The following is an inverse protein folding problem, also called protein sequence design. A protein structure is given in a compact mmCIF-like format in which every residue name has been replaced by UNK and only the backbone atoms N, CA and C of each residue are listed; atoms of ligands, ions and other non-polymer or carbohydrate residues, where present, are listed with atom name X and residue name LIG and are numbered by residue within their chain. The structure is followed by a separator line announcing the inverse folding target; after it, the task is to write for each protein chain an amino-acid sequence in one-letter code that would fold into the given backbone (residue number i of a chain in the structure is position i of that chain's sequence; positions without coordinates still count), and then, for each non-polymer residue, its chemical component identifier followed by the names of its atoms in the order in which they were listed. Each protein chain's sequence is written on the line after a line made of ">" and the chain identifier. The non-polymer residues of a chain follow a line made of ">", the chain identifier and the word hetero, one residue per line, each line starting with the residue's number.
data_IF_912245107284
#
_entry.id   IF_912245107284
#
_cell.length_a   1.000
_cell.length_b   1.000
_cell.length_c   1.000
_cell.angle_alpha   90.00
_cell.angle_beta   90.00
_cell.angle_gamma   90.00
#
_symmetry.space_group_name_H-M   'P 1'
#
loop_
_entity.id
_entity.type
_entity.pdbx_description
1 polymer ?
#
# COMPACT_ATOMS: atom_id res chain seq x y z
N UNK A 1 23.29 -4.92 -8.63
CA UNK A 1 22.73 -5.42 -9.32
C UNK A 1 21.53 -5.39 -8.03
N UNK A 2 20.86 -4.70 -8.05
CA UNK A 2 20.37 -2.91 -8.45
C UNK A 2 19.37 -2.18 -7.63
N UNK A 3 20.68 -1.53 -6.43
CA UNK A 3 20.43 -0.84 -5.49
C UNK A 3 20.70 0.71 -5.88
N UNK A 4 19.98 1.32 -7.30
CA UNK A 4 20.13 2.65 -7.66
C UNK A 4 18.93 2.81 -8.46
N UNK A 5 17.79 2.07 -7.93
CA UNK A 5 16.96 3.08 -8.14
C UNK A 5 15.44 3.47 -6.82
N UNK A 6 16.17 3.80 -5.80
CA UNK A 6 15.31 4.18 -5.16
C UNK A 6 15.79 5.97 -4.34
N UNK A 7 16.10 6.09 -5.56
CA UNK A 7 16.57 7.80 -5.41
C UNK A 7 15.33 8.92 -5.67
N UNK A 8 14.26 8.69 -6.58
CA UNK A 8 13.35 9.26 -7.27
C UNK A 8 12.31 9.31 -6.91
N UNK A 9 11.46 9.23 -5.69
CA UNK A 9 10.04 9.51 -4.94
C UNK A 9 10.38 10.21 -3.52
N UNK A 10 10.59 11.61 -3.50
CA UNK A 10 10.00 12.32 -2.72
C UNK A 10 8.41 12.79 -2.66
N UNK A 11 8.00 12.26 -3.27
CA UNK A 11 6.35 12.32 -3.31
C UNK A 11 6.03 11.14 -2.35
N UNK A 12 4.58 11.42 -1.43
CA UNK A 12 4.44 10.12 -0.11
C UNK A 12 3.54 9.03 -0.27
N UNK A 13 4.25 8.38 -1.39
CA UNK A 13 3.80 7.25 -1.59
C UNK A 13 3.81 5.69 -0.66
N UNK A 14 3.25 5.17 -0.40
CA UNK A 14 3.12 3.98 0.38
C UNK A 14 4.62 3.03 0.52
N UNK A 15 4.81 3.05 1.27
CA UNK A 15 6.22 2.21 1.67
C UNK A 15 5.85 0.98 2.59
N UNK A 16 6.65 -0.37 2.43
CA UNK A 16 6.53 -1.12 3.26
C UNK A 16 6.55 -0.83 4.29
N UNK A 17 5.71 -1.20 5.34
CA UNK A 17 5.47 -0.99 6.72
C UNK A 17 4.45 0.11 7.21
N UNK A 18 4.03 1.14 5.99
CA UNK A 18 2.73 1.99 6.54
C UNK A 18 1.70 1.54 6.62
N UNK A 19 0.79 1.91 7.11
CA UNK A 19 -0.85 1.70 7.44
C UNK A 19 -1.80 2.34 6.51
N UNK A 20 -2.30 1.70 5.71
CA UNK A 20 -3.61 2.00 4.97
C UNK A 20 -5.44 1.41 5.36
N UNK A 21 -5.60 2.31 4.99
CA UNK A 21 -7.19 2.01 4.63
C UNK A 21 -7.98 2.12 3.18
N UNK A 22 -8.72 1.64 3.03
CA UNK A 22 -9.25 0.96 1.47
C UNK A 22 -11.15 1.96 2.07
N UNK A 23 -11.23 3.28 1.78
CA UNK A 23 -12.40 4.24 1.96
C UNK A 23 -13.60 3.48 1.24
N UNK A 24 -13.41 2.72 -0.14
CA UNK A 24 -14.13 2.23 -0.55
C UNK A 24 -14.94 0.63 -0.31
N UNK A 25 -13.84 0.23 0.98
CA UNK A 25 -14.29 -0.82 1.72
C UNK A 25 -13.95 -0.68 3.29
N UNK A 26 -14.72 -0.16 3.61
CA UNK A 26 -14.09 0.33 5.12
C UNK A 26 -13.96 -1.39 6.26
N UNK A 27 -14.84 -2.16 5.67
CA UNK A 27 -15.19 -3.55 6.80
C UNK A 27 -13.58 -4.50 6.51
N UNK A 28 -12.61 -4.12 5.36
CA UNK A 28 -11.52 -4.89 5.66
C UNK A 28 -10.30 -4.20 6.86
N UNK A 29 -10.98 -3.38 7.46
CA UNK A 29 -10.25 -2.64 8.66
C UNK A 29 -8.63 -2.26 8.34
N UNK A 30 -7.58 -1.72 8.99
CA UNK A 30 -6.55 -1.53 8.92
C UNK A 30 -5.90 -2.62 8.24
N UNK A 31 -5.12 -2.16 6.95
CA UNK A 31 -3.76 -2.57 6.15
C UNK A 31 -2.97 -2.09 6.75
N UNK A 32 -1.64 -3.14 6.36
CA UNK A 32 -0.42 -3.21 6.81
C UNK A 32 0.59 -3.40 5.12
N UNK A 33 1.25 -2.37 4.63
CA UNK A 33 2.10 -2.34 3.41
C UNK A 33 2.56 -3.39 3.43
N UNK A 34 3.29 -4.47 2.57
CA UNK A 34 3.90 -5.59 2.79
C UNK A 34 5.31 -5.25 1.69
N UNK A 35 4.76 -4.85 0.71
CA UNK A 35 5.40 -4.70 -0.59
C UNK A 35 4.93 -3.53 -1.58
N UNK A 36 5.76 -2.81 -2.07
CA UNK A 36 5.53 -1.71 -3.63
C UNK A 36 6.22 -2.02 -4.93
N UNK A 37 5.73 -2.18 -5.64
CA UNK A 37 6.22 -2.28 -6.73
C UNK A 37 5.28 -1.49 -8.05
N UNK A 38 5.69 -0.49 -8.10
CA UNK A 38 4.98 0.66 -8.79
C UNK A 38 3.47 0.55 -8.31
N UNK A 39 2.60 0.53 -8.90
CA UNK A 39 1.53 0.98 -8.80
C UNK A 39 0.46 -0.63 -7.78
N UNK A 40 1.29 -1.90 -8.17
CA UNK A 40 1.16 -2.51 -7.20
C UNK A 40 1.24 -2.94 -5.59
N UNK A 41 0.79 -2.83 -4.76
CA UNK A 41 0.71 -2.70 -3.38
C UNK A 41 0.11 -4.19 -2.74
N UNK A 42 1.32 -4.72 -1.67
CA UNK A 42 0.35 -5.90 -1.22
C UNK A 42 0.59 -5.45 0.34
N UNK A 43 -1.32 -5.35 0.51
CA UNK A 43 -1.39 -4.92 1.56
C UNK A 43 -2.29 -6.07 2.25
N UNK A 44 -1.32 -6.01 3.89
CA UNK A 44 -2.33 -7.03 4.64
C UNK A 44 -3.05 -6.03 5.59
N UNK A 45 -4.76 -6.53 5.07
CA UNK A 45 -5.62 -6.17 5.79
C UNK A 45 -6.06 -6.92 7.00
N UNK A 46 -6.61 -6.70 8.16
CA UNK A 46 -6.49 -7.04 9.26
C UNK A 46 -8.01 -8.36 9.87
N UNK A 47 -8.95 -7.41 8.58
CA UNK A 47 -10.35 -8.47 8.98
C UNK A 47 -9.97 -9.60 7.14
N UNK A 48 -9.35 -9.08 6.27
CA UNK A 48 -9.67 -9.43 5.08
C UNK A 48 -8.33 -9.98 4.42
N UNK A 49 -7.51 -10.30 5.20
CA UNK A 49 -6.23 -10.98 5.16
C UNK A 49 -5.39 -9.93 4.14
N UNK A 50 -4.20 -10.77 3.34
CA UNK A 50 -3.60 -10.12 2.17
C UNK A 50 -4.15 -9.85 0.61
N UNK A 51 -3.88 -8.45 0.16
CA UNK A 51 -4.66 -8.41 -0.96
C UNK A 51 -3.64 -7.70 -1.85
N UNK A 52 -3.34 -8.06 -3.43
CA UNK A 52 -2.95 -7.34 -3.88
C UNK A 52 -3.37 -6.29 -4.76
N UNK A 53 -3.64 -5.17 -4.16
CA UNK A 53 -3.76 -3.87 -4.45
C UNK A 53 -3.32 -3.13 -5.52
N UNK A 54 -4.34 -2.55 -6.72
CA UNK A 54 -3.77 -1.72 -7.74
C UNK A 54 -4.20 -0.13 -7.66
N UNK A 55 -3.47 0.45 -7.00
CA UNK A 55 -2.80 1.83 -6.33
C UNK A 55 -3.88 2.74 -7.61
N UNK A 56 -3.44 2.15 -9.23
CA UNK A 56 -4.14 3.20 -10.06
C UNK A 56 -5.45 3.25 -10.45
N UNK A 57 -6.38 2.41 -9.91
CA UNK A 57 -8.00 1.88 -10.00
C UNK A 57 -8.45 1.97 -8.31
N UNK A 58 -7.84 1.84 -7.69
CA UNK A 58 -8.25 1.72 -6.19
C UNK A 58 -7.47 2.59 -5.33
N UNK A 59 -8.19 3.44 -4.43
CA UNK A 59 -7.88 4.32 -3.44
C UNK A 59 -7.59 3.69 -2.50
N UNK A 60 -6.38 4.37 -1.41
CA UNK A 60 -5.80 3.81 -0.34
C UNK A 60 -5.48 5.47 0.26
N UNK A 61 -6.27 5.52 1.34
CA UNK A 61 -5.57 6.64 2.17
C UNK A 61 -4.67 5.95 3.73
N UNK A 62 -3.88 6.94 3.66
CA UNK A 62 -2.88 6.32 4.73
C UNK A 62 -3.48 6.75 5.89
N UNK A 63 -3.18 5.59 7.17
CA UNK A 63 -4.14 5.92 8.77
C UNK A 63 -2.87 6.36 9.14
N UNK A 64 -2.85 7.39 9.66
CA UNK A 64 -1.73 7.56 10.76
C UNK A 64 -2.16 6.96 12.12
#
# INVERSE_FOLDING_TARGET
>A
MDDLRAELCNDVGFVPGSFVRNPDEPDWGLGQVQSVVGHRVTVNFEERGKLLINTAVVTLVSAE
#
